data_IF_587221368599
#
_entry.id   IF_587221368599
#
_cell.length_a   1.000
_cell.length_b   1.000
_cell.length_c   1.000
_cell.angle_alpha   90.00
_cell.angle_beta   90.00
_cell.angle_gamma   90.00
#
_symmetry.space_group_name_H-M   'P 1'
#
loop_
_entity.id
_entity.type
_entity.pdbx_description
1 polymer ?
#
# COMPACT_ATOMS: atom_id res chain seq x y z
N UNK A 1 -14.60 17.61 -6.59
CA UNK A 1 -13.60 16.67 -8.09
C UNK A 1 -12.48 17.37 -8.39
N UNK A 2 -11.39 16.79 -8.20
CA UNK A 2 -10.24 17.02 -8.40
C UNK A 2 -9.41 17.00 -9.62
N UNK A 3 -9.03 18.02 -10.57
CA UNK A 3 -9.04 18.48 -11.74
C UNK A 3 -7.44 17.46 -12.34
N UNK A 4 -7.73 16.85 -13.24
CA UNK A 4 -6.61 16.43 -14.29
C UNK A 4 -5.10 16.74 -14.43
N UNK A 5 -4.15 16.03 -13.33
CA UNK A 5 -2.30 16.94 -13.79
C UNK A 5 -2.43 18.37 -12.81
N UNK A 6 -3.42 18.25 -11.76
CA UNK A 6 -3.15 19.09 -10.32
C UNK A 6 -2.50 19.26 -9.41
N UNK A 7 -2.13 17.95 -8.70
CA UNK A 7 -1.67 17.92 -7.80
C UNK A 7 -0.23 17.25 -7.94
N UNK A 8 0.93 17.95 -7.30
CA UNK A 8 2.30 17.53 -7.23
C UNK A 8 3.14 16.35 -6.49
N UNK A 9 2.26 16.28 -5.09
CA UNK A 9 2.19 14.91 -4.43
C UNK A 9 1.26 14.35 -3.83
N UNK A 10 1.19 13.27 -4.10
CA UNK A 10 0.55 12.66 -2.92
C UNK A 10 0.94 11.30 -2.35
N UNK A 11 1.07 11.87 -0.61
CA UNK A 11 1.49 10.26 0.09
C UNK A 11 -0.07 10.10 0.98
N UNK A 12 0.26 8.62 0.57
CA UNK A 12 -0.98 8.06 1.45
C UNK A 12 -0.95 6.47 2.52
N UNK A 13 -1.53 6.34 3.26
CA UNK A 13 -1.12 5.50 3.60
C UNK A 13 -2.64 4.63 4.06
N UNK A 14 -2.86 3.63 2.87
CA UNK A 14 -4.62 2.82 2.73
C UNK A 14 -4.56 1.67 4.37
N UNK A 15 -5.67 1.63 4.44
CA UNK A 15 -6.34 0.60 5.29
C UNK A 15 -5.61 -0.78 4.88
N UNK A 16 -5.12 -1.78 5.73
CA UNK A 16 -4.80 -3.54 5.57
C UNK A 16 -6.00 -4.17 5.28
N UNK A 17 -6.54 -5.00 4.28
CA UNK A 17 -7.66 -5.38 3.87
C UNK A 17 -7.71 -6.42 5.10
N UNK A 18 -8.99 -5.90 5.50
CA UNK A 18 -9.83 -6.69 6.79
C UNK A 18 -8.95 -6.68 8.07
N UNK A 19 -7.67 -6.39 8.22
CA UNK A 19 -7.46 -6.21 9.44
C UNK A 19 -7.36 -4.89 10.51
N UNK A 20 -7.58 -4.05 10.26
CA UNK A 20 -8.36 -2.81 11.14
C UNK A 20 -9.68 -1.77 10.11
N UNK A 21 -10.61 -2.25 10.74
CA UNK A 21 -12.15 -1.55 10.47
C UNK A 21 -11.84 -0.41 10.64
N UNK A 22 -12.00 0.77 9.61
CA UNK A 22 -12.04 1.95 10.09
C UNK A 22 -13.35 2.72 10.22
N UNK A 23 -14.19 2.02 9.44
CA UNK A 23 -15.69 2.44 9.65
C UNK A 23 -16.47 1.13 10.01
N UNK A 24 -17.94 1.62 10.72
CA UNK A 24 -18.89 0.35 10.69
C UNK A 24 -19.77 0.25 9.43
N UNK A 25 -19.44 1.22 8.75
CA UNK A 25 -20.31 0.69 7.19
C UNK A 25 -20.35 2.42 6.09
N UNK A 26 -19.06 2.80 6.10
CA UNK A 26 -19.10 3.91 4.82
C UNK A 26 -18.92 3.72 3.72
N UNK A 27 -20.05 3.69 2.72
CA UNK A 27 -19.65 3.62 1.28
C UNK A 27 -18.24 4.13 1.05
N UNK A 28 -17.26 3.22 -0.08
CA UNK A 28 -15.92 3.77 0.12
C UNK A 28 -15.22 3.35 0.65
N UNK A 29 -15.55 2.47 2.44
CA UNK A 29 -14.07 2.51 2.64
C UNK A 29 -13.75 0.65 2.87
N UNK A 30 -12.88 0.71 1.58
CA UNK A 30 -12.00 -0.17 1.98
C UNK A 30 -11.32 -1.22 2.46
N UNK A 31 -11.46 -0.59 3.82
CA UNK A 31 -10.82 -1.50 5.16
C UNK A 31 -11.65 -2.35 5.40
N UNK A 32 -12.96 -2.79 4.79
CA UNK A 32 -13.84 -4.34 5.05
C UNK A 32 -13.60 -5.03 3.93
N UNK A 33 -12.83 -5.27 3.12
CA UNK A 33 -12.94 -5.66 1.40
C UNK A 33 -11.80 -7.02 2.15
N UNK A 34 -12.33 -8.11 1.41
CA UNK A 34 -11.59 -9.22 1.42
C UNK A 34 -9.97 -8.73 0.47
N UNK A 35 -8.78 -9.98 0.57
CA UNK A 35 -7.48 -9.22 -0.13
C UNK A 35 -7.82 -9.19 -1.38
N UNK A 36 -8.35 -9.88 -1.93
CA UNK A 36 -8.40 -9.99 -3.56
C UNK A 36 -9.39 -8.55 -4.03
N UNK A 37 -11.06 -8.28 -2.99
CA UNK A 37 -11.55 -7.21 -3.63
C UNK A 37 -10.80 -6.04 -3.12
N UNK A 38 -9.83 -6.15 -2.16
CA UNK A 38 -9.06 -4.87 -1.85
C UNK A 38 -7.89 -4.44 -2.85
N UNK A 39 -7.53 -4.99 -3.72
CA UNK A 39 -6.33 -4.96 -4.38
C UNK A 39 -7.28 -4.29 -5.76
N UNK A 40 -7.89 -5.05 -5.87
CA UNK A 40 -9.07 -4.63 -7.25
C UNK A 40 -10.13 -3.22 -6.99
N UNK A 41 -10.56 -2.61 -5.97
CA UNK A 41 -10.61 -1.18 -5.08
C UNK A 41 -8.95 -0.17 -5.23
N UNK A 42 -8.15 -0.99 -4.78
CA UNK A 42 -6.81 -0.10 -4.70
C UNK A 42 -6.56 0.13 -6.07
N UNK A 43 -6.59 -0.81 -7.22
CA UNK A 43 -6.22 -0.75 -8.37
C UNK A 43 -7.20 0.88 -9.03
N UNK A 44 -8.14 0.90 -8.59
CA UNK A 44 -8.87 1.97 -9.09
C UNK A 44 -8.58 3.57 -8.36
N UNK A 45 -7.89 3.39 -7.00
CA UNK A 45 -7.25 4.39 -6.48
C UNK A 45 -6.13 4.74 -7.23
N UNK A 46 -5.04 3.48 -7.60
CA UNK A 46 -3.45 3.82 -8.07
C UNK A 46 -4.18 5.00 -9.72
N UNK A 47 -5.50 4.17 -10.37
CA UNK A 47 -5.79 5.05 -11.48
C UNK A 47 -6.14 6.31 -11.17
N UNK A 48 -6.83 6.63 -10.37
CA UNK A 48 -7.37 8.21 -9.80
C UNK A 48 -5.67 9.21 -9.65
N UNK A 49 -4.87 8.54 -8.94
CA UNK A 49 -3.68 9.01 -7.81
C UNK A 49 -3.03 9.30 -9.37
N UNK A 50 -2.87 8.54 -10.19
CA UNK A 50 -2.13 8.89 -11.65
C UNK A 50 -2.67 9.64 -12.76
N UNK A 51 -4.17 9.87 -12.61
CA UNK A 51 -4.73 10.96 -13.13
C UNK A 51 -4.35 12.55 -12.43
N UNK A 52 -5.00 12.74 -11.21
CA UNK A 52 -4.75 13.42 -10.68
C UNK A 52 -3.08 14.35 -10.66
N UNK A 53 -2.01 13.41 -10.36
CA UNK A 53 -0.70 13.98 -10.23
C UNK A 53 -0.15 14.76 -11.72
N UNK A 54 -0.17 15.40 -11.70
CA UNK A 54 1.23 16.31 -12.52
C UNK A 54 2.03 15.43 -13.47
N UNK A 55 2.52 15.44 -14.56
CA UNK A 55 3.84 14.88 -14.72
C UNK A 55 5.21 14.96 -13.84
N UNK A 56 6.04 14.31 -13.62
CA UNK A 56 6.94 14.33 -12.66
C UNK A 56 6.36 14.36 -11.41
N UNK A 57 5.45 14.32 -11.15
CA UNK A 57 4.39 14.83 -9.80
C UNK A 57 4.83 12.89 -9.21
N UNK A 58 4.92 12.77 -7.33
CA UNK A 58 5.33 11.51 -7.01
C UNK A 58 3.96 11.34 -6.06
N UNK A 59 3.73 10.15 -6.12
CA UNK A 59 2.98 9.25 -5.29
C UNK A 59 4.08 8.68 -4.06
N UNK A 60 4.04 9.01 -2.84
CA UNK A 60 4.43 7.94 -2.02
C UNK A 60 3.61 7.39 -1.46
N UNK A 61 3.43 5.97 -1.02
CA UNK A 61 2.25 5.00 -0.68
C UNK A 61 3.39 4.15 0.08
N UNK A 62 2.83 4.23 1.37
CA UNK A 62 3.14 3.36 2.25
C UNK A 62 2.21 2.52 2.45
N UNK A 63 2.78 0.61 2.99
CA UNK A 63 2.11 -0.14 3.11
C UNK A 63 2.73 -1.27 3.48
N UNK A 64 2.88 -2.12 4.58
CA UNK A 64 3.02 -3.71 5.11
C UNK A 64 2.37 -4.68 3.91
N UNK A 65 3.23 -6.19 4.61
CA UNK A 65 2.79 -7.48 4.20
C UNK A 65 2.06 -7.79 5.58
N UNK A 66 1.19 -9.00 5.71
CA UNK A 66 0.34 -9.20 6.13
C UNK A 66 0.85 -10.84 6.61
N UNK A 67 0.25 -11.82 7.52
CA UNK A 67 0.98 -12.64 7.89
C UNK A 67 -0.89 -13.91 8.16
N UNK A 68 -1.26 -14.81 7.58
CA UNK A 68 -2.12 -15.54 7.66
C UNK A 68 -2.13 -16.99 7.86
N UNK A 69 -2.33 -17.41 8.38
CA UNK A 69 -2.34 -19.14 8.78
C UNK A 69 -0.78 -19.15 8.78
N UNK A 70 0.33 -18.53 8.82
CA UNK A 70 1.48 -18.73 9.24
C UNK A 70 2.34 -18.23 8.22
N UNK A 71 1.49 -17.52 6.92
CA UNK A 71 2.10 -17.77 6.06
C UNK A 71 2.19 -16.13 5.59
N UNK A 72 3.13 -15.54 4.63
CA UNK A 72 3.28 -14.33 4.56
C UNK A 72 2.56 -13.68 3.14
N UNK A 73 1.37 -13.01 3.37
CA UNK A 73 0.51 -12.57 2.17
C UNK A 73 1.40 -11.16 1.49
N UNK A 74 2.08 -11.04 0.41
CA UNK A 74 2.86 -9.93 0.07
C UNK A 74 1.94 -8.77 -0.43
N UNK A 75 1.64 -8.28 1.01
CA UNK A 75 -0.15 -7.67 0.47
C UNK A 75 0.93 -5.67 -0.01
N UNK A 76 2.21 -5.84 0.55
CA UNK A 76 2.95 -4.81 -0.05
C UNK A 76 3.05 -4.30 -1.29
N UNK A 77 3.76 -5.59 -1.86
CA UNK A 77 4.15 -5.86 -3.44
C UNK A 77 2.95 -5.88 -4.57
N UNK A 78 2.08 -6.34 -4.03
CA UNK A 78 1.13 -7.10 -4.73
C UNK A 78 0.32 -5.64 -4.93
N UNK A 79 0.31 -4.44 -4.23
CA UNK A 79 -0.24 -3.07 -4.00
C UNK A 79 0.35 -2.38 -4.67
N UNK A 80 1.67 -2.56 -4.64
CA UNK A 80 2.76 -1.42 -5.49
C UNK A 80 2.22 -1.98 -6.92
N UNK A 81 2.51 -3.08 -7.45
CA UNK A 81 2.12 -3.59 -8.66
C UNK A 81 0.92 -2.92 -9.04
N UNK A 82 -0.25 -2.60 -8.46
CA UNK A 82 -1.61 -2.00 -8.59
C UNK A 82 -1.14 -0.71 -9.51
N UNK A 83 0.25 0.10 -8.64
CA UNK A 83 0.01 1.51 -8.97
C UNK A 83 1.26 1.06 -10.46
N UNK A 84 1.73 0.48 -10.14
CA UNK A 84 2.74 0.16 -11.69
C UNK A 84 2.01 0.15 -12.75
N UNK A 85 0.80 -0.72 -12.48
CA UNK A 85 -0.11 -1.03 -13.44
C UNK A 85 -0.89 0.14 -14.18
N UNK A 86 -1.33 0.57 -13.21
CA UNK A 86 -2.55 2.28 -13.51
C UNK A 86 -1.25 3.19 -14.03
N UNK A 87 0.08 3.34 -14.08
CA UNK A 87 1.04 3.62 -14.86
C UNK A 87 2.58 4.49 -14.43
N UNK A 88 2.11 4.52 -12.99
CA UNK A 88 3.58 4.86 -12.50
C UNK A 88 5.37 4.01 -12.85
N UNK A 89 5.99 5.01 -12.28
CA UNK A 89 7.00 4.11 -12.40
C UNK A 89 7.66 3.85 -11.24
N UNK A 90 8.27 2.63 -10.72
CA UNK A 90 8.83 2.91 -9.15
C UNK A 90 9.99 3.52 -9.37
N UNK A 91 10.65 4.26 -8.07
CA UNK A 91 11.32 5.26 -8.55
C UNK A 91 12.41 4.47 -7.12
N UNK A 92 11.91 4.35 -5.79
CA UNK A 92 13.03 3.91 -5.02
C UNK A 92 11.88 3.10 -3.67
N UNK A 93 12.23 2.18 -3.22
CA UNK A 93 11.86 1.68 -2.14
C UNK A 93 12.57 1.72 -0.82
N UNK A 94 11.28 2.25 -0.06
CA UNK A 94 12.07 2.88 1.57
C UNK A 94 11.70 1.51 2.27
N UNK A 95 12.28 1.09 2.97
CA UNK A 95 11.99 0.12 4.63
C UNK A 95 11.84 0.77 5.14
N UNK A 96 10.55 0.76 6.35
CA UNK A 96 10.38 1.84 7.54
C UNK A 96 10.68 0.33 8.38
N UNK A 97 11.26 0.57 9.19
CA UNK A 97 11.57 -0.70 10.50
C UNK A 97 10.43 0.04 11.58
N UNK A 98 9.52 -1.22 11.80
CA UNK A 98 8.60 -1.06 12.65
C UNK A 98 8.70 -1.06 14.32
N UNK A 99 8.59 -0.53 15.32
CA UNK A 99 9.04 -0.51 16.58
C UNK A 99 7.53 -0.87 17.10
N UNK A 100 7.68 -1.49 18.65
CA UNK A 100 6.47 -1.34 19.54
C UNK A 100 5.25 -2.27 18.91
N UNK A 101 5.38 -3.23 18.12
CA UNK A 101 4.23 -3.39 16.76
C UNK A 101 3.25 -4.46 17.87
N UNK A 102 1.73 -4.47 18.15
CA UNK A 102 1.47 -5.30 18.65
C UNK A 102 1.43 -6.92 18.31
N UNK A 103 1.41 -7.44 17.55
CA UNK A 103 1.88 -8.60 17.27
C UNK A 103 3.86 -8.68 17.71
N UNK A 104 4.27 -8.07 18.23
CA UNK A 104 5.32 -8.25 18.60
C UNK A 104 5.03 -8.73 20.31
N UNK A 105 4.53 -7.90 20.87
CA UNK A 105 4.16 -8.19 22.43
C UNK A 105 3.23 -9.27 22.08
N UNK A 106 2.39 -9.21 21.14
CA UNK A 106 1.63 -10.88 21.42
C UNK A 106 2.19 -12.13 21.42
N UNK A 107 3.31 -11.91 20.66
CA UNK A 107 3.98 -13.12 20.25
C UNK A 107 5.49 -13.25 21.33
N UNK A 108 5.59 -12.82 21.93
CA UNK A 108 6.45 -12.23 22.89
C UNK A 108 6.32 -13.79 23.87
N UNK A 109 7.49 -14.85 23.90
CA UNK A 109 7.61 -15.59 25.27
C UNK A 109 6.67 -16.83 24.60
N UNK A 110 6.57 -16.62 23.27
CA UNK A 110 5.74 -17.83 22.21
C UNK A 110 6.20 -18.48 21.93
N UNK A 111 6.34 -19.91 21.49
CA UNK A 111 7.29 -20.84 20.36
C UNK A 111 6.61 -20.17 18.81
N UNK A 112 7.08 -19.98 18.01
CA UNK A 112 6.20 -19.85 16.69
C UNK A 112 7.59 -20.43 15.71
N UNK A 113 7.17 -20.89 14.66
CA UNK A 113 8.04 -21.32 13.73
C UNK A 113 8.07 -20.45 12.10
N UNK A 114 8.34 -18.73 12.34
CA UNK A 114 8.34 -18.08 11.91
C UNK A 114 8.87 -16.70 12.00
N UNK A 115 9.30 -15.84 11.70
CA UNK A 115 9.81 -14.73 11.54
C UNK A 115 8.93 -13.62 11.95
N UNK A 116 9.07 -12.79 12.52
CA UNK A 116 8.31 -11.46 12.52
C UNK A 116 8.04 -10.67 11.17
N UNK A 117 7.34 -9.87 11.19
CA UNK A 117 7.10 -9.19 10.11
C UNK A 117 7.14 -7.49 10.49
N UNK A 118 8.36 -6.95 11.09
CA UNK A 118 9.05 -5.88 11.26
C UNK A 118 9.15 -4.61 10.69
N UNK A 119 8.73 -4.23 9.46
CA UNK A 119 8.78 -3.13 8.88
C UNK A 119 7.61 -2.90 7.76
N UNK A 120 7.12 -1.86 7.06
CA UNK A 120 6.66 -1.74 6.21
C UNK A 120 7.29 -0.61 5.17
N UNK A 121 7.07 -0.88 3.86
CA UNK A 121 7.24 -0.52 2.43
C UNK A 121 7.06 1.19 2.58
N UNK A 122 7.46 1.97 1.93
CA UNK A 122 7.50 3.45 1.88
C UNK A 122 7.56 3.33 -0.18
N UNK A 123 6.19 3.22 -0.64
CA UNK A 123 7.17 3.26 -2.65
C UNK A 123 6.87 4.43 -3.10
N UNK A 124 7.89 5.20 -3.56
CA UNK A 124 8.65 6.09 -4.27
C UNK A 124 7.79 5.98 -5.72
N UNK A 125 6.67 6.54 -5.91
CA UNK A 125 6.34 6.14 -7.39
C UNK A 125 5.88 7.11 -7.89
N UNK A 126 6.13 7.44 -9.58
CA UNK A 126 6.70 8.67 -10.56
C UNK A 126 5.53 8.84 -11.05
N UNK A 127 5.09 9.59 -11.88
CA UNK A 127 4.11 10.05 -13.44
C UNK A 127 5.06 10.43 -13.90
N UNK A 128 5.53 9.76 -15.26
CA UNK A 128 6.71 9.79 -15.80
C UNK A 128 6.78 8.80 -17.05
N UNK A 129 6.91 9.02 -18.61
CA UNK A 129 7.11 8.76 -19.50
C UNK A 129 9.07 8.42 -20.11
N UNK A 130 9.73 8.95 -18.87
CA UNK A 130 11.16 8.88 -19.34
C UNK A 130 11.77 7.08 -18.75
N UNK A 131 11.27 6.36 -18.86
CA UNK A 131 11.55 4.91 -18.90
C UNK A 131 12.34 4.71 -20.08
N UNK A 132 13.98 5.10 -20.40
CA UNK A 132 14.82 4.47 -21.22
C UNK A 132 15.31 3.15 -20.64
N UNK A 133 14.58 1.94 -20.92
CA UNK A 133 15.36 0.75 -21.04
C UNK A 133 16.86 0.40 -21.56
#
# INVERSE_FOLDING_TARGET
FIKDDSIDLICTHPPYADIIRYSKKIPGDISHLKYEEFLMALEQVAREAYRVLKKQGICAFMIGDIRRAGYVLPLGMNSMQKFVDAGFKLKEIVIKEQHNCRSADYWDGKERNFLMLAHEYIFILKKTDDYKS
#
